data_IF_589203722067
#
_entry.id   IF_589203722067
#
_cell.length_a   1.000
_cell.length_b   1.000
_cell.length_c   1.000
_cell.angle_alpha   90.00
_cell.angle_beta   90.00
_cell.angle_gamma   90.00
#
_symmetry.space_group_name_H-M   'P 1'
#
loop_
_entity.id
_entity.type
_entity.pdbx_description
1 polymer ?
#
# COMPACT_ATOMS: atom_id res chain seq x y z
N UNK A 1 36.90 -10.38 12.66
CA UNK A 1 36.07 -11.37 12.53
C UNK A 1 35.83 -11.38 11.40
N UNK A 2 35.60 -12.27 10.15
CA UNK A 2 34.95 -12.31 8.74
C UNK A 2 33.37 -12.48 9.06
N UNK A 3 32.66 -11.19 8.81
CA UNK A 3 31.08 -11.51 8.91
C UNK A 3 30.60 -12.53 8.32
N UNK A 4 29.74 -13.74 9.19
CA UNK A 4 29.13 -14.77 8.28
C UNK A 4 28.20 -14.04 7.19
N UNK A 5 28.23 -15.05 5.94
CA UNK A 5 27.80 -14.33 5.28
C UNK A 5 26.03 -14.61 5.08
N UNK A 6 25.19 -13.89 5.61
CA UNK A 6 23.94 -13.36 5.37
C UNK A 6 23.29 -14.22 4.56
N UNK A 7 22.45 -15.73 4.86
CA UNK A 7 21.82 -16.39 3.91
C UNK A 7 19.96 -15.38 3.61
N UNK A 8 19.91 -15.22 2.73
CA UNK A 8 18.51 -15.05 2.38
C UNK A 8 17.86 -15.89 1.82
N UNK A 9 16.61 -16.29 2.95
CA UNK A 9 15.15 -17.10 3.04
C UNK A 9 14.08 -16.64 2.63
N UNK A 10 13.26 -17.26 1.89
CA UNK A 10 11.90 -17.00 1.99
C UNK A 10 11.27 -17.37 3.12
N UNK A 11 10.79 -16.10 3.54
CA UNK A 11 9.47 -16.08 4.93
C UNK A 11 8.24 -16.62 5.12
N UNK A 12 7.66 -15.86 3.55
CA UNK A 12 5.98 -16.16 3.27
C UNK A 12 5.85 -16.30 1.62
N UNK A 13 4.83 -16.59 1.57
CA UNK A 13 3.96 -16.49 -0.02
C UNK A 13 2.84 -15.69 0.24
N UNK A 14 2.59 -14.29 0.11
CA UNK A 14 1.12 -14.32 0.03
C UNK A 14 0.20 -13.99 -0.91
N UNK A 15 -0.84 -14.91 -0.89
CA UNK A 15 -1.94 -15.38 -1.90
C UNK A 15 -2.83 -14.13 -1.40
N UNK A 16 -3.86 -14.55 -2.80
CA UNK A 16 -5.15 -13.65 -2.52
C UNK A 16 -5.24 -12.32 -4.18
N UNK A 17 -4.34 -12.04 -4.52
CA UNK A 17 -4.81 -11.11 -5.96
C UNK A 17 -4.95 -12.24 -6.55
N UNK A 18 -6.29 -11.60 -7.60
CA UNK A 18 -6.78 -12.50 -8.47
C UNK A 18 -5.98 -12.84 -10.07
N UNK A 19 -5.04 -11.55 -10.40
CA UNK A 19 -4.37 -10.89 -10.99
C UNK A 19 -3.31 -10.58 -10.86
N UNK A 20 -2.13 -9.91 -11.35
CA UNK A 20 -0.88 -9.75 -11.74
C UNK A 20 -0.47 -8.40 -10.60
N UNK A 21 0.22 -8.95 -9.57
CA UNK A 21 0.77 -8.17 -8.47
C UNK A 21 2.07 -6.82 -9.11
N UNK A 22 1.46 -5.49 -9.18
CA UNK A 22 2.82 -4.79 -9.76
C UNK A 22 3.41 -4.13 -8.98
N UNK A 23 3.07 -3.73 -7.51
CA UNK A 23 4.02 -2.82 -7.02
C UNK A 23 3.43 -3.49 -5.50
N UNK A 24 4.27 -2.98 -4.28
CA UNK A 24 4.43 -2.97 -2.73
C UNK A 24 4.97 -2.12 -2.34
N UNK A 25 4.39 -1.71 -1.07
CA UNK A 25 5.58 -0.78 -0.07
C UNK A 25 5.33 -1.32 1.07
N UNK A 26 6.53 -0.87 1.72
CA UNK A 26 5.96 -0.97 3.39
C UNK A 26 5.76 0.08 3.82
N UNK A 27 4.84 0.37 4.99
CA UNK A 27 4.50 1.51 6.01
C UNK A 27 5.83 1.72 6.74
N UNK A 28 5.95 2.78 7.09
CA UNK A 28 7.36 3.26 7.54
C UNK A 28 7.31 3.59 8.52
N UNK A 29 5.87 3.35 9.31
CA UNK A 29 6.04 3.53 10.83
C UNK A 29 5.03 2.33 11.68
N UNK A 30 4.00 1.55 10.47
CA UNK A 30 3.43 0.41 11.11
C UNK A 30 4.26 -0.60 10.77
N UNK A 31 3.59 -1.97 10.94
CA UNK A 31 4.19 -3.24 10.78
C UNK A 31 3.02 -3.49 9.58
N UNK A 32 3.27 -3.11 8.56
CA UNK A 32 1.89 -3.22 7.46
C UNK A 32 2.78 -3.41 5.59
N UNK A 33 2.09 -3.77 5.14
CA UNK A 33 2.60 -4.09 3.45
C UNK A 33 1.47 -3.95 2.64
N UNK A 34 1.61 -2.72 1.84
CA UNK A 34 0.72 -2.92 0.89
C UNK A 34 1.16 -3.58 -0.26
N UNK A 35 0.39 -3.88 -0.98
CA UNK A 35 0.33 -4.60 -2.52
C UNK A 35 -0.67 -4.03 -3.35
N UNK A 36 -0.65 -3.96 -4.39
CA UNK A 36 -1.67 -3.57 -5.76
C UNK A 36 -1.53 -4.49 -7.10
N UNK A 37 -2.72 -4.81 -7.53
CA UNK A 37 -2.88 -5.28 -8.68
C UNK A 37 -3.76 -5.40 -10.47
N UNK A 38 -3.46 -5.67 -11.00
CA UNK A 38 -4.68 -5.80 -12.24
C UNK A 38 -6.17 -5.93 -11.96
N UNK A 39 -6.04 -7.05 -10.82
CA UNK A 39 -7.24 -6.95 -10.27
C UNK A 39 -8.44 -5.78 -9.77
N UNK A 40 -7.72 -4.96 -9.45
CA UNK A 40 -7.98 -2.89 -9.15
C UNK A 40 -8.12 -3.70 -7.77
N UNK A 41 -7.96 -4.07 -7.07
CA UNK A 41 -6.99 -4.06 -5.29
C UNK A 41 -6.28 -3.95 -4.42
N UNK A 42 -6.30 -3.08 -3.97
CA UNK A 42 -5.07 -2.95 -2.46
C UNK A 42 -5.26 -4.16 -1.63
N UNK A 43 -4.35 -5.25 -1.23
CA UNK A 43 -4.41 -5.99 0.01
C UNK A 43 -3.11 -5.24 1.05
N UNK A 44 -3.93 -5.11 2.18
CA UNK A 44 -3.19 -4.61 3.71
C UNK A 44 -2.43 -5.98 4.01
N UNK A 45 -1.21 -6.43 4.27
CA UNK A 45 -0.80 -7.51 5.16
C UNK A 45 0.03 -6.92 6.34
N UNK A 46 -0.53 -7.42 7.38
CA UNK A 46 0.18 -6.98 9.01
C UNK A 46 1.51 -8.27 9.01
N UNK A 47 2.49 -8.02 9.93
CA UNK A 47 3.50 -9.00 10.42
C UNK A 47 3.72 -9.03 11.97
N UNK A 48 4.05 -9.63 12.11
CA UNK A 48 4.51 -9.73 14.10
C UNK A 48 5.73 -10.64 14.02
N UNK A 49 6.57 -10.39 15.17
CA UNK A 49 7.56 -11.23 15.14
C UNK A 49 7.32 -11.82 16.34
N UNK A 50 7.00 -13.47 16.05
CA UNK A 50 7.09 -14.07 17.25
C UNK A 50 7.69 -14.52 17.76
N UNK A 51 8.25 -14.99 19.65
CA UNK A 51 9.75 -14.97 19.93
C UNK A 51 9.14 -16.56 20.33
N UNK A 52 9.80 -17.51 19.80
CA UNK A 52 9.75 -18.89 20.38
C UNK A 52 10.45 -19.36 21.35
N UNK A 53 9.59 -19.47 22.85
CA UNK A 53 9.76 -19.90 23.94
C UNK A 53 10.90 -20.67 24.44
N UNK A 54 11.46 -21.79 23.59
CA UNK A 54 12.27 -23.40 23.88
C UNK A 54 13.55 -23.19 23.13
N UNK A 55 13.37 -22.93 22.03
CA UNK A 55 14.72 -22.86 20.86
C UNK A 55 15.44 -21.75 20.46
N UNK A 56 14.93 -20.72 21.02
CA UNK A 56 16.19 -19.43 20.52
C UNK A 56 15.44 -18.64 19.33
N UNK A 57 14.47 -19.64 18.56
CA UNK A 57 14.21 -18.70 17.13
C UNK A 57 13.01 -17.57 17.27
N UNK A 58 13.22 -17.28 15.74
CA UNK A 58 12.42 -16.21 15.86
C UNK A 58 11.21 -16.67 14.60
N UNK A 59 10.25 -16.49 14.64
CA UNK A 59 9.03 -16.79 13.43
C UNK A 59 8.28 -15.00 12.84
N UNK A 60 8.67 -15.03 12.01
CA UNK A 60 7.99 -13.95 11.28
C UNK A 60 6.41 -14.39 10.72
N UNK A 61 5.24 -13.82 11.32
CA UNK A 61 3.75 -14.40 10.29
C UNK A 61 3.19 -12.96 9.98
N UNK A 62 3.29 -13.29 8.76
CA UNK A 62 1.99 -12.62 8.17
C UNK A 62 0.51 -12.86 7.65
N UNK A 63 0.00 -11.36 8.03
CA UNK A 63 -1.79 -11.99 7.49
C UNK A 63 -2.36 -11.24 6.94
N UNK A 64 -3.31 -11.40 5.95
CA UNK A 64 -3.96 -10.56 5.18
C UNK A 64 -5.20 -9.72 6.46
N UNK A 65 -4.76 -8.11 6.28
CA UNK A 65 -5.57 -7.44 7.42
C UNK A 65 -6.78 -6.78 7.03
N UNK A 66 -6.82 -6.46 5.49
CA UNK A 66 -7.52 -5.83 4.83
C UNK A 66 -7.40 -6.01 3.17
N UNK A 67 -8.47 -5.70 2.33
CA UNK A 67 -8.95 -5.52 1.05
C UNK A 67 -9.51 -4.07 0.82
N UNK A 68 -8.92 -3.47 0.31
CA UNK A 68 -9.35 -2.03 -0.11
C UNK A 68 -9.92 -2.19 -1.54
N UNK A 69 -11.13 -2.12 -1.85
CA UNK A 69 -11.50 -2.20 -3.46
C UNK A 69 -11.49 -0.92 -4.00
N UNK A 70 -10.21 -0.64 -4.25
CA UNK A 70 -10.02 0.93 -4.66
C UNK A 70 -10.26 2.20 -5.39
N UNK A 71 -12.09 1.33 -6.09
CA UNK A 71 -12.66 1.90 -6.76
C UNK A 71 -12.14 2.56 -8.32
N UNK A 72 -11.04 1.99 -8.43
CA UNK A 72 -10.03 2.78 -9.52
C UNK A 72 -11.01 1.63 -10.93
N UNK A 73 -10.75 2.24 -12.00
CA UNK A 73 -11.64 1.70 -13.11
C UNK A 73 -10.58 0.37 -13.61
N UNK A 74 -9.54 1.06 -13.42
CA UNK A 74 -8.24 0.00 -14.09
C UNK A 74 -7.22 -0.74 -13.62
N UNK A 75 -6.16 -1.09 -13.99
CA UNK A 75 -5.08 -1.83 -12.89
C UNK A 75 -4.45 -0.37 -11.99
N UNK A 76 -4.28 -0.80 -11.09
CA UNK A 76 -3.76 -0.18 -9.76
C UNK A 76 -2.54 -0.59 -9.58
N UNK A 77 -1.44 -0.06 -10.62
CA UNK A 77 -0.01 -0.24 -10.99
C UNK A 77 0.98 0.38 -10.17
N UNK A 78 0.69 0.93 -8.92
CA UNK A 78 1.78 1.44 -8.11
C UNK A 78 1.05 2.24 -6.66
N UNK A 79 1.48 1.99 -5.58
CA UNK A 79 1.36 2.21 -3.88
C UNK A 79 2.14 2.95 -3.36
N UNK A 80 2.21 3.70 -3.24
CA UNK A 80 3.05 4.94 -2.04
C UNK A 80 2.61 4.90 -0.56
N UNK A 81 3.40 5.07 0.93
CA UNK A 81 3.19 5.67 1.79
C UNK A 81 3.28 7.00 2.24
N UNK A 82 2.68 7.99 3.00
CA UNK A 82 3.01 8.85 3.87
C UNK A 82 4.05 8.40 4.32
N UNK A 83 5.23 9.79 4.82
CA UNK A 83 6.51 9.75 5.58
C UNK A 83 5.72 8.94 7.14
N UNK A 84 4.52 9.36 7.60
CA UNK A 84 3.82 9.30 8.09
C UNK A 84 3.04 8.27 8.95
N UNK A 85 2.85 7.30 7.21
CA UNK A 85 2.44 5.86 7.55
C UNK A 85 0.84 6.15 8.07
N UNK A 86 0.22 6.97 7.09
CA UNK A 86 -1.53 7.53 7.68
C UNK A 86 -2.25 7.65 6.23
N UNK A 87 -1.28 7.99 5.47
CA UNK A 87 -2.27 7.86 3.85
C UNK A 87 -1.05 6.92 3.10
N UNK A 88 -2.14 6.72 2.33
CA UNK A 88 -1.63 5.60 0.98
C UNK A 88 -2.36 6.50 0.04
N UNK A 89 -1.09 6.58 -0.88
CA UNK A 89 -1.15 6.70 -2.32
C UNK A 89 -1.97 5.60 -3.38
N UNK A 90 -2.09 5.57 -4.26
CA UNK A 90 -2.48 4.80 -5.45
C UNK A 90 -1.93 5.30 -6.68
N UNK A 91 -1.47 4.67 -7.68
CA UNK A 91 -1.76 5.52 -9.36
C UNK A 91 -2.97 3.91 -10.33
N UNK A 92 -3.11 4.53 -11.08
CA UNK A 92 -3.92 3.91 -11.86
C UNK A 92 -3.82 3.92 -13.11
N UNK A 93 -3.69 2.57 -14.47
CA UNK A 93 -4.01 2.84 -15.47
C UNK A 93 -5.51 3.61 -16.12
N UNK A 94 -6.20 4.25 -14.92
CA UNK A 94 -7.31 5.00 -15.31
C UNK A 94 -7.27 6.83 -15.16
N UNK A 95 -5.80 6.91 -15.67
CA UNK A 95 -4.97 7.93 -14.63
C UNK A 95 -5.27 8.35 -13.93
N UNK A 96 -5.94 7.80 -13.14
CA UNK A 96 -5.91 9.08 -11.77
C UNK A 96 -4.87 8.03 -10.72
N UNK A 97 -4.69 9.83 -9.46
CA UNK A 97 -4.13 9.08 -8.77
C UNK A 97 -5.36 8.86 -7.22
N UNK A 98 -5.49 8.00 -5.99
CA UNK A 98 -6.12 7.94 -4.70
C UNK A 98 -5.48 8.35 -4.02
N UNK A 99 -6.41 8.81 -3.05
CA UNK A 99 -5.67 9.03 -1.51
C UNK A 99 -6.57 8.36 -0.66
N UNK A 100 -5.97 7.75 0.10
CA UNK A 100 -6.47 6.29 1.26
C UNK A 100 -6.10 7.11 2.37
N UNK A 101 -7.03 6.97 3.75
CA UNK A 101 -7.13 7.09 4.67
C UNK A 101 -7.46 6.26 5.78
N UNK A 102 -7.18 5.51 6.83
CA UNK A 102 -8.06 4.76 7.91
C UNK A 102 -8.54 5.77 8.50
N UNK A 103 -9.94 5.08 8.32
CA UNK A 103 -11.34 5.43 9.75
C UNK A 103 -10.93 5.33 11.13
N UNK A 104 -10.80 6.26 11.56
CA UNK A 104 -10.65 6.24 13.22
C UNK A 104 -11.91 4.76 14.05
N UNK A 105 -10.70 4.11 14.79
CA UNK A 105 -11.82 3.29 15.75
C UNK A 105 -13.51 3.75 16.06
N UNK A 106 -13.39 5.64 16.74
CA UNK A 106 -14.84 5.65 17.48
C UNK A 106 -15.65 6.14 15.85
N UNK A 107 -15.24 6.49 14.74
CA UNK A 107 -15.95 6.60 14.06
C UNK A 107 -16.83 5.56 13.18
N UNK A 108 -15.66 4.49 12.78
CA UNK A 108 -16.22 3.18 12.96
C UNK A 108 -17.36 2.32 13.49
N UNK A 109 -16.96 2.45 14.96
CA UNK A 109 -18.08 1.62 15.65
C UNK A 109 -19.08 2.63 15.89
N UNK A 110 -19.60 3.57 15.49
CA UNK A 110 -20.93 4.08 14.86
C UNK A 110 -21.14 3.58 13.29
N UNK A 111 -20.76 3.31 12.61
CA UNK A 111 -20.99 2.71 11.34
C UNK A 111 -21.52 0.80 11.45
N UNK A 112 -22.73 0.66 11.32
CA UNK A 112 -22.96 -0.32 11.52
C UNK A 112 -22.94 -1.07 10.03
N UNK A 113 -22.39 -1.15 8.96
CA UNK A 113 -22.46 -1.74 7.95
C UNK A 113 -21.43 -2.35 7.32
N UNK A 114 -19.99 -3.20 8.05
CA UNK A 114 -19.51 -3.57 7.36
C UNK A 114 -18.65 -2.87 6.30
N UNK A 115 -18.42 -1.19 6.21
CA UNK A 115 -17.55 -0.69 5.42
C UNK A 115 -16.51 -0.93 5.91
N UNK A 116 -15.31 -0.80 4.66
CA UNK A 116 -14.19 -1.17 4.95
C UNK A 116 -13.14 -0.21 5.83
N UNK A 117 -12.17 -0.29 6.64
CA UNK A 117 -11.50 0.68 7.30
C UNK A 117 -10.20 1.64 6.60
N UNK A 118 -10.65 1.64 5.73
CA UNK A 118 -10.34 2.54 4.77
C UNK A 118 -10.99 3.43 4.15
N UNK A 119 -10.96 4.91 3.78
CA UNK A 119 -11.79 5.47 2.82
C UNK A 119 -10.88 6.05 1.94
N UNK A 120 -11.31 6.35 0.22
CA UNK A 120 -11.04 7.35 -0.53
C UNK A 120 -10.87 8.61 -0.05
N UNK A 121 -10.23 9.97 0.69
CA UNK A 121 -10.45 10.98 0.85
C UNK A 121 -10.30 12.13 -0.35
N UNK A 122 -9.39 11.51 -1.16
CA UNK A 122 -9.47 11.90 -2.25
C UNK A 122 -8.91 11.73 -3.41
N UNK A 123 -9.25 12.00 -5.28
CA UNK A 123 -8.87 11.11 -6.34
C UNK A 123 -8.36 12.45 -7.01
N UNK A 124 -7.03 12.48 -7.92
CA UNK A 124 -6.05 13.26 -8.30
C UNK A 124 -6.39 12.89 -9.62
N UNK A 125 -7.41 13.81 -10.66
CA UNK A 125 -7.11 13.93 -11.52
C UNK A 125 -6.42 14.81 -13.03
N UNK A 126 -5.57 14.69 -13.59
CA UNK A 126 -5.35 15.50 -14.88
C UNK A 126 -3.96 14.61 -15.97
N UNK A 127 -3.60 13.46 -15.56
CA UNK A 127 -3.15 12.67 -16.59
C UNK A 127 -3.90 12.51 -17.55
N UNK A 128 -3.46 12.52 -18.44
CA UNK A 128 -3.80 12.19 -20.17
C UNK A 128 -3.87 10.81 -20.23
N UNK A 129 -3.28 9.91 -19.54
CA UNK A 129 -3.13 8.69 -19.81
C UNK A 129 -2.31 7.86 -19.05
N UNK A 130 -2.57 6.78 -19.12
CA UNK A 130 -1.95 5.72 -17.69
C UNK A 130 -1.30 6.14 -16.71
N UNK A 131 -1.64 6.77 -15.34
CA UNK A 131 -0.53 6.88 -14.47
C UNK A 131 0.12 5.81 -14.00
N UNK A 132 1.29 6.02 -14.06
CA UNK A 132 2.50 4.39 -14.00
C UNK A 132 3.09 4.76 -12.41
N UNK A 133 3.27 5.69 -11.71
CA UNK A 133 3.63 5.86 -10.49
C UNK A 133 3.49 7.15 -9.94
N UNK A 134 3.34 6.35 -8.57
CA UNK A 134 2.94 7.48 -7.44
C UNK A 134 4.24 7.69 -6.27
N UNK A 135 4.54 9.05 -5.80
CA UNK A 135 5.85 8.76 -4.51
C UNK A 135 5.28 10.13 -3.95
N UNK A 136 5.48 9.83 -2.29
CA UNK A 136 5.44 10.77 -1.45
C UNK A 136 6.92 11.38 -1.19
N UNK A 137 7.19 12.73 -1.19
CA UNK A 137 7.98 13.40 -1.02
C UNK A 137 8.61 13.37 0.93
N UNK A 138 9.90 13.03 1.19
CA UNK A 138 10.41 13.02 2.46
C UNK A 138 9.59 13.57 3.43
N UNK A 139 9.16 15.05 3.36
CA UNK A 139 8.44 15.46 3.97
C UNK A 139 7.10 14.91 4.47
N UNK A 140 6.38 14.62 3.22
CA UNK A 140 5.07 14.71 3.14
C UNK A 140 3.82 15.89 2.17
N UNK A 141 4.68 17.22 2.36
CA UNK A 141 4.26 17.91 1.82
C UNK A 141 3.73 17.96 0.22
N UNK A 142 3.89 16.83 -0.28
CA UNK A 142 4.37 16.57 -2.28
C UNK A 142 3.70 15.42 -2.04
N UNK A 143 3.42 15.16 -3.10
CA UNK A 143 2.96 13.81 -4.08
C UNK A 143 3.39 14.08 -5.54
N UNK A 144 4.41 13.41 -6.07
CA UNK A 144 4.52 13.17 -7.52
C UNK A 144 3.84 11.48 -8.00
N UNK A 145 3.49 11.46 -9.19
CA UNK A 145 3.39 11.26 -10.01
C UNK A 145 3.80 11.05 -11.22
N UNK A 146 3.94 9.94 -12.08
CA UNK A 146 3.99 10.06 -13.63
C UNK A 146 3.15 8.58 -14.40
N UNK A 147 3.30 9.23 -15.56
CA UNK A 147 2.32 8.68 -16.45
C UNK A 147 2.65 8.52 -17.99
N UNK A 148 1.65 7.32 -18.53
CA UNK A 148 2.41 7.69 -20.43
C UNK A 148 2.59 8.72 -20.96
N UNK A 149 1.40 9.49 -20.78
CA UNK A 149 1.57 11.25 -21.60
C UNK A 149 2.89 11.71 -21.10
N UNK A 150 3.93 11.03 -20.62
CA UNK A 150 5.56 11.76 -20.79
C UNK A 150 5.23 12.67 -19.63
N UNK A 151 4.63 13.06 -18.80
CA UNK A 151 4.49 14.13 -18.15
C UNK A 151 4.82 13.38 -16.64
N UNK A 152 5.65 14.63 -15.55
CA UNK A 152 5.53 14.38 -13.56
C UNK A 152 4.74 15.74 -13.73
N UNK A 153 3.65 14.94 -12.38
CA UNK A 153 3.12 15.81 -12.20
C UNK A 153 3.20 15.77 -10.52
N UNK A 154 3.00 17.00 -9.95
CA UNK A 154 3.29 17.62 -8.60
C UNK A 154 2.31 18.06 -8.05
N UNK A 155 1.79 17.32 -6.86
CA UNK A 155 0.63 17.96 -5.75
C UNK A 155 0.40 18.17 -5.07
N UNK A 156 0.27 19.08 -4.00
CA UNK A 156 0.67 19.72 -2.64
C UNK A 156 -0.76 18.33 -2.05
N UNK A 157 -0.24 17.99 -0.99
CA UNK A 157 -1.14 17.35 -0.01
C UNK A 157 -1.11 17.72 1.34
#
# INVERSE_FOLDING_TARGET
MPAQPQTLRKLADLQGHAETVWNLAWNPKKSLLASCSTDKDVRLYSYKKLSSGISGGSETVFRLEEVIPSGHKRTVRCVSWSPTGDILATSSFDSTVGLWEHIPDDIRSSMSDGSPDWECFGTLEGHESECKSVSFSYNGNFLASCGRDKSVWIWEV
#
